data_IF_969437973404
#
_entry.id   IF_969437973404
#
_cell.length_a   1.000
_cell.length_b   1.000
_cell.length_c   1.000
_cell.angle_alpha   90.00
_cell.angle_beta   90.00
_cell.angle_gamma   90.00
#
_symmetry.space_group_name_H-M   'P 1'
#
loop_
_entity.id
_entity.type
_entity.pdbx_description
1 polymer ?
#
# COMPACT_ATOMS: atom_id res chain seq x y z
N UNK A 1 -51.88 -3.30 25.09
CA UNK A 1 -51.48 -2.44 23.59
C UNK A 1 -50.48 -2.80 23.15
N UNK A 2 -50.87 -3.34 22.29
CA UNK A 2 -50.88 -3.80 20.94
C UNK A 2 -48.85 -4.70 20.23
N UNK A 3 -49.57 -6.40 20.58
CA UNK A 3 -48.78 -7.33 19.29
C UNK A 3 -47.99 -6.73 18.37
N UNK A 4 -47.15 -7.34 18.00
CA UNK A 4 -46.89 -7.94 16.38
C UNK A 4 -45.71 -8.45 16.52
N UNK A 5 -45.75 -9.32 15.56
CA UNK A 5 -44.84 -11.02 15.24
C UNK A 5 -43.74 -10.23 13.65
N UNK A 6 -42.63 -10.79 13.84
CA UNK A 6 -42.03 -11.11 12.20
C UNK A 6 -41.31 -10.46 11.48
N UNK A 7 -39.69 -10.72 11.67
CA UNK A 7 -39.11 -9.94 10.70
C UNK A 7 -37.16 -10.30 10.88
N UNK A 8 -37.21 -11.59 9.61
CA UNK A 8 -36.37 -12.23 9.86
C UNK A 8 -35.00 -10.42 9.45
N UNK A 9 -33.90 -10.46 10.00
CA UNK A 9 -32.47 -10.06 9.61
C UNK A 9 -31.85 -10.64 8.34
N UNK A 10 -32.87 -10.22 6.97
CA UNK A 10 -32.22 -10.59 5.67
C UNK A 10 -30.33 -10.06 5.90
N UNK A 11 -29.62 -11.11 6.19
CA UNK A 11 -28.10 -10.30 5.14
C UNK A 11 -28.11 -9.66 4.31
N UNK A 12 -27.89 -8.20 4.71
CA UNK A 12 -27.09 -7.28 4.52
C UNK A 12 -25.87 -7.48 3.72
N UNK A 13 -26.05 -7.81 3.02
CA UNK A 13 -24.75 -7.98 1.65
C UNK A 13 -24.28 -7.01 1.39
N UNK A 14 -22.92 -6.20 1.99
CA UNK A 14 -22.51 -4.52 2.34
C UNK A 14 -22.33 -4.96 1.10
N UNK A 15 -22.65 -4.12 -0.12
CA UNK A 15 -21.91 -4.03 -1.30
C UNK A 15 -20.34 -3.77 -1.86
N UNK A 16 -19.65 -3.16 -0.42
CA UNK A 16 -18.32 -3.15 -0.37
C UNK A 16 -17.51 -4.42 0.02
N UNK A 17 -18.14 -5.22 0.46
CA UNK A 17 -17.79 -6.66 1.09
C UNK A 17 -17.98 -7.85 0.11
N UNK A 18 -17.75 -8.26 -1.13
CA UNK A 18 -17.85 -9.38 -2.28
C UNK A 18 -17.29 -10.40 -1.37
N UNK A 19 -18.14 -11.48 -1.53
CA UNK A 19 -17.22 -12.85 -0.87
C UNK A 19 -17.41 -13.39 -2.75
N UNK A 20 -15.71 -13.96 -2.76
CA UNK A 20 -15.91 -14.66 -4.55
C UNK A 20 -15.08 -16.15 -3.15
N UNK A 21 -16.19 -16.86 -4.37
CA UNK A 21 -15.43 -17.61 -4.20
C UNK A 21 -14.46 -18.96 -5.11
N UNK A 22 -13.12 -19.28 -4.19
CA UNK A 22 -12.07 -19.69 -4.57
C UNK A 22 -12.48 -21.00 -5.01
N UNK A 23 -11.27 -21.95 -5.28
CA UNK A 23 -10.71 -23.51 -5.08
C UNK A 23 -10.65 -23.64 -4.09
N UNK A 24 -9.65 -22.54 -3.11
CA UNK A 24 -9.18 -23.00 -1.47
C UNK A 24 -10.34 -22.32 -0.93
N UNK A 25 -11.16 -21.98 -0.35
CA UNK A 25 -12.66 -21.78 0.27
C UNK A 25 -12.76 -20.37 0.35
N UNK A 26 -14.04 -20.07 0.93
CA UNK A 26 -14.17 -18.32 0.81
C UNK A 26 -13.64 -17.62 1.31
N UNK A 27 -13.64 -16.37 0.54
CA UNK A 27 -12.87 -15.29 0.87
C UNK A 27 -13.84 -14.19 1.56
N UNK A 28 -13.42 -13.72 2.36
CA UNK A 28 -13.88 -12.70 3.04
C UNK A 28 -13.09 -11.62 3.08
N UNK A 29 -13.68 -10.30 2.12
CA UNK A 29 -12.92 -9.37 2.31
C UNK A 29 -13.73 -8.33 2.91
N UNK A 30 -13.05 -8.25 4.30
CA UNK A 30 -13.76 -7.39 5.97
C UNK A 30 -13.29 -6.32 5.49
N UNK A 31 -14.25 -4.92 4.99
CA UNK A 31 -13.81 -3.66 5.66
C UNK A 31 -14.96 -3.19 6.83
N UNK A 32 -14.50 -3.35 7.82
CA UNK A 32 -15.76 -2.99 9.18
C UNK A 32 -15.43 -4.00 10.76
N UNK A 33 -16.07 -4.08 11.47
CA UNK A 33 -15.73 -4.59 12.62
C UNK A 33 -16.37 -6.12 12.59
N UNK A 34 -16.44 -6.60 11.42
CA UNK A 34 -17.20 -8.22 11.30
C UNK A 34 -16.43 -9.40 11.76
N UNK A 35 -15.51 -9.55 12.82
CA UNK A 35 -14.60 -10.37 13.08
C UNK A 35 -15.11 -11.63 13.27
N UNK A 36 -16.43 -11.36 13.65
CA UNK A 36 -17.13 -12.85 14.16
C UNK A 36 -17.41 -13.99 12.97
N UNK A 37 -17.42 -13.01 12.04
CA UNK A 37 -17.69 -14.05 10.53
C UNK A 37 -16.27 -14.63 9.99
N UNK A 38 -14.77 -14.41 11.06
CA UNK A 38 -13.82 -15.23 10.38
C UNK A 38 -13.24 -15.80 11.32
N UNK A 39 -14.04 -15.98 12.64
CA UNK A 39 -13.55 -16.46 13.81
C UNK A 39 -14.86 -17.72 13.65
N UNK A 40 -15.95 -17.53 13.23
CA UNK A 40 -16.83 -18.65 12.91
C UNK A 40 -16.73 -19.57 11.71
N UNK A 41 -15.55 -19.58 10.85
CA UNK A 41 -15.07 -19.86 9.95
C UNK A 41 -13.79 -21.20 10.35
N UNK A 42 -13.90 -20.97 11.38
CA UNK A 42 -12.20 -21.99 12.17
C UNK A 42 -13.28 -23.07 12.88
N UNK A 43 -13.13 -23.78 11.93
CA UNK A 43 -14.34 -25.45 12.42
C UNK A 43 -12.86 -25.72 13.59
N UNK A 44 -13.83 -25.93 15.17
CA UNK A 44 -13.01 -26.29 16.68
C UNK A 44 -12.24 -27.87 16.43
N UNK A 45 -12.11 -27.97 15.43
CA UNK A 45 -11.14 -29.37 15.78
C UNK A 45 -9.93 -29.34 15.23
N UNK A 46 -9.55 -28.33 14.73
CA UNK A 46 -8.00 -28.61 14.36
C UNK A 46 -6.76 -27.74 15.19
N UNK A 47 -6.00 -28.27 15.83
CA UNK A 47 -4.86 -27.67 16.75
C UNK A 47 -4.39 -26.10 16.79
N UNK A 48 -4.28 -25.79 17.96
CA UNK A 48 -4.62 -24.35 18.43
C UNK A 48 -4.05 -23.60 17.33
N UNK A 49 -4.68 -22.78 16.58
CA UNK A 49 -4.92 -22.00 15.71
C UNK A 49 -5.17 -20.23 16.22
N UNK A 50 -4.17 -19.65 15.94
CA UNK A 50 -4.35 -18.14 16.88
C UNK A 50 -4.02 -17.18 15.87
N UNK A 51 -5.32 -16.17 15.86
CA UNK A 51 -5.33 -15.19 14.81
C UNK A 51 -4.86 -14.14 15.55
N UNK A 52 -3.67 -13.17 14.61
CA UNK A 52 -3.51 -12.10 15.16
C UNK A 52 -3.45 -10.83 14.34
N UNK A 53 -4.03 -9.99 14.75
CA UNK A 53 -3.72 -8.65 13.81
C UNK A 53 -2.78 -7.43 14.18
N UNK A 54 -2.07 -7.39 13.32
CA UNK A 54 -0.97 -5.85 13.33
C UNK A 54 -0.65 -5.58 12.33
N UNK A 55 -1.19 -3.70 12.85
CA UNK A 55 -1.21 -2.72 12.38
C UNK A 55 -2.92 -1.94 12.62
N UNK A 56 -3.36 -1.00 11.88
CA UNK A 56 -2.67 -0.82 11.19
C UNK A 56 -1.24 0.94 11.85
N UNK A 57 -1.53 0.92 13.16
CA UNK A 57 -0.66 1.51 13.96
C UNK A 57 1.07 0.79 14.59
N UNK A 58 1.00 -0.19 13.67
CA UNK A 58 2.68 -1.17 14.48
C UNK A 58 3.25 -0.28 13.53
N UNK A 59 4.59 -0.13 14.44
CA UNK A 59 6.08 0.33 13.95
C UNK A 59 6.39 -0.46 12.97
N UNK A 60 6.39 -1.78 12.72
CA UNK A 60 6.84 -2.20 11.51
C UNK A 60 6.39 -2.81 10.19
N UNK A 61 5.19 -1.36 10.20
CA UNK A 61 4.31 -1.82 9.03
C UNK A 61 4.85 -0.36 8.03
N UNK A 62 5.56 0.18 8.33
CA UNK A 62 6.65 1.28 7.83
C UNK A 62 5.30 2.26 6.58
N UNK A 63 4.08 2.88 7.23
CA UNK A 63 2.76 3.20 7.00
C UNK A 63 1.84 2.44 7.44
N UNK A 64 0.91 3.00 6.46
CA UNK A 64 -0.51 2.30 7.43
C UNK A 64 -0.77 1.07 6.89
N UNK A 65 -0.86 -0.12 7.41
CA UNK A 65 -0.75 -1.63 6.87
C UNK A 65 -1.44 -2.43 8.03
N UNK A 66 -2.09 -2.83 7.45
CA UNK A 66 -3.27 -3.68 8.25
C UNK A 66 -2.82 -5.54 7.84
N UNK A 67 -1.93 -6.29 8.65
CA UNK A 67 -1.96 -7.96 8.51
C UNK A 67 -2.46 -8.66 9.37
N UNK A 68 -4.03 -9.37 9.36
CA UNK A 68 -4.64 -9.87 9.98
C UNK A 68 -3.31 -11.88 8.98
N UNK A 69 -3.17 -12.40 10.25
CA UNK A 69 -2.10 -13.31 10.20
C UNK A 69 -2.75 -14.77 10.95
N UNK A 70 -3.06 -15.65 10.30
CA UNK A 70 -3.47 -16.92 11.08
C UNK A 70 -1.85 -18.06 11.20
N UNK A 71 -1.94 -18.61 12.49
CA UNK A 71 -0.67 -18.60 13.33
C UNK A 71 -1.17 -20.11 13.76
N UNK A 72 0.04 -21.10 13.31
CA UNK A 72 -0.07 -22.47 13.95
C UNK A 72 1.23 -22.65 15.08
N UNK A 73 1.55 -22.10 15.64
CA UNK A 73 2.53 -22.23 16.61
C UNK A 73 3.41 -20.71 16.11
N UNK A 74 4.39 -20.84 15.68
CA UNK A 74 5.00 -19.70 15.25
C UNK A 74 5.01 -19.81 13.91
N UNK A 75 4.96 -20.49 13.06
CA UNK A 75 4.65 -20.35 11.34
C UNK A 75 3.14 -20.15 11.13
N UNK A 76 3.47 -19.53 10.54
CA UNK A 76 2.58 -17.89 9.57
C UNK A 76 1.70 -19.38 8.52
N UNK A 77 0.21 -19.56 8.78
CA UNK A 77 -0.42 -20.84 7.59
C UNK A 77 -1.22 -19.62 6.57
N UNK A 78 -1.77 -18.39 6.91
CA UNK A 78 -2.03 -17.34 6.04
C UNK A 78 -1.75 -15.98 6.65
N UNK A 79 -1.75 -14.99 5.57
CA UNK A 79 -1.52 -13.59 5.93
C UNK A 79 -2.58 -12.99 5.11
N UNK A 80 -3.51 -12.32 5.42
CA UNK A 80 -4.40 -11.27 4.92
C UNK A 80 -4.24 -9.83 4.86
N UNK A 81 -3.74 -9.04 3.76
CA UNK A 81 -3.74 -7.79 3.69
C UNK A 81 -4.60 -6.74 3.81
N UNK A 82 -4.54 -6.02 4.69
CA UNK A 82 -5.58 -4.56 4.59
C UNK A 82 -5.05 -3.29 4.28
N UNK A 83 -5.24 -3.06 3.38
CA UNK A 83 -4.60 -1.96 1.95
C UNK A 83 -5.97 -0.95 1.87
N UNK A 84 -5.32 0.24 1.46
CA UNK A 84 -6.51 1.25 1.04
C UNK A 84 -6.15 2.68 2.26
N UNK A 85 -5.95 2.26 3.46
CA UNK A 85 -5.94 3.43 4.27
C UNK A 85 -4.94 4.65 3.89
N UNK A 86 -4.22 4.50 3.00
CA UNK A 86 -3.73 5.45 2.17
C UNK A 86 -4.06 6.17 0.60
N UNK A 87 -5.51 5.79 0.33
CA UNK A 87 -6.20 5.85 -0.75
C UNK A 87 -6.63 6.84 -0.63
N UNK A 88 -6.03 8.00 -1.53
CA UNK A 88 -6.16 9.58 -1.89
C UNK A 88 -7.04 9.79 -3.02
N UNK A 89 -7.06 8.33 -3.81
CA UNK A 89 -7.93 8.82 -5.45
C UNK A 89 -7.02 9.45 -6.01
N UNK A 90 -5.87 9.26 -5.87
CA UNK A 90 -4.86 10.29 -6.96
C UNK A 90 -5.57 10.34 -8.26
N UNK A 91 -5.20 9.32 -9.50
CA UNK A 91 -5.89 8.75 -10.46
C UNK A 91 -7.49 9.85 -10.66
N UNK A 92 -8.52 9.76 -10.03
CA UNK A 92 -9.73 10.33 -9.90
C UNK A 92 -9.26 11.79 -9.55
N UNK A 93 -8.59 12.37 -9.17
CA UNK A 93 -7.72 13.99 -9.03
C UNK A 93 -7.50 13.81 -10.42
N UNK A 94 -6.48 13.74 -10.89
CA UNK A 94 -6.05 13.71 -12.24
C UNK A 94 -6.52 14.21 -13.39
N UNK A 95 -7.95 13.77 -13.41
CA UNK A 95 -9.10 13.36 -14.46
C UNK A 95 -9.45 15.35 -14.35
N UNK A 96 -9.33 16.31 -13.58
CA UNK A 96 -9.93 17.33 -13.21
C UNK A 96 -8.90 18.30 -13.24
N UNK A 97 -7.63 17.85 -13.52
CA UNK A 97 -6.26 18.32 -13.90
C UNK A 97 -6.17 18.59 -15.14
N UNK A 98 -5.31 19.62 -15.55
CA UNK A 98 -4.13 19.55 -16.90
C UNK A 98 -3.11 19.28 -16.45
N UNK A 99 -2.43 18.46 -17.63
CA UNK A 99 -1.20 17.64 -17.50
C UNK A 99 -0.10 18.38 -16.76
N UNK A 100 0.05 19.78 -16.54
CA UNK A 100 1.09 20.54 -15.89
C UNK A 100 0.75 20.87 -14.52
N UNK A 101 -0.19 20.26 -14.13
CA UNK A 101 -0.88 20.18 -12.75
C UNK A 101 -0.70 18.81 -12.32
N UNK A 102 -0.53 17.55 -13.17
CA UNK A 102 -0.88 16.46 -12.48
C UNK A 102 0.48 15.77 -12.31
N UNK A 103 1.71 16.30 -13.10
CA UNK A 103 3.19 15.94 -12.57
C UNK A 103 3.00 16.12 -11.03
N UNK A 104 2.53 17.33 -10.24
CA UNK A 104 2.36 16.92 -8.72
C UNK A 104 1.87 16.25 -8.09
N UNK A 105 0.62 15.61 -8.55
CA UNK A 105 -0.12 14.49 -8.29
C UNK A 105 0.76 13.25 -8.19
N UNK A 106 1.76 12.94 -9.51
CA UNK A 106 2.54 12.06 -9.81
C UNK A 106 3.66 11.91 -8.37
N UNK A 107 4.30 12.70 -8.13
CA UNK A 107 5.34 13.04 -6.79
C UNK A 107 4.76 12.61 -5.62
N UNK A 108 3.38 12.37 -5.18
CA UNK A 108 2.97 11.74 -4.40
C UNK A 108 2.70 10.14 -4.51
N UNK A 109 2.75 9.48 -5.46
CA UNK A 109 2.65 8.47 -5.72
C UNK A 109 3.46 7.40 -5.09
N UNK A 110 4.59 7.55 -5.33
CA UNK A 110 5.92 7.52 -4.17
C UNK A 110 6.67 7.98 -4.06
N UNK A 111 6.75 8.62 -2.50
CA UNK A 111 7.05 9.36 -1.51
C UNK A 111 8.54 9.35 -1.68
N UNK A 112 9.14 8.22 -1.67
CA UNK A 112 10.58 7.84 -1.99
C UNK A 112 10.82 7.72 -3.25
N UNK A 113 10.71 7.91 -3.87
CA UNK A 113 11.01 7.86 -5.37
C UNK A 113 9.91 8.69 -6.33
N UNK A 114 10.02 9.94 -6.07
CA UNK A 114 9.25 10.60 -6.33
C UNK A 114 9.51 11.25 -8.46
N UNK A 115 10.99 11.42 -8.44
CA UNK A 115 11.21 11.62 -9.76
C UNK A 115 11.22 10.72 -11.13
N UNK A 116 11.20 9.59 -10.53
CA UNK A 116 10.49 7.91 -10.95
C UNK A 116 9.29 8.56 -11.91
N UNK A 117 8.44 8.71 -10.74
CA UNK A 117 6.83 8.94 -11.31
C UNK A 117 6.84 10.24 -12.51
N UNK A 118 7.42 11.26 -11.87
CA UNK A 118 7.01 12.26 -12.92
C UNK A 118 7.63 12.17 -14.26
N UNK A 119 8.66 11.70 -14.24
CA UNK A 119 9.37 10.64 -15.46
C UNK A 119 8.25 9.87 -15.97
N UNK A 120 8.00 9.08 -15.46
CA UNK A 120 6.95 8.30 -16.14
C UNK A 120 5.82 8.86 -16.41
N UNK A 121 5.79 9.79 -15.79
CA UNK A 121 4.06 10.60 -16.51
C UNK A 121 4.66 11.42 -17.59
N UNK A 122 5.56 12.15 -17.39
CA UNK A 122 6.28 13.29 -18.22
C UNK A 122 6.54 12.68 -19.69
N UNK A 123 6.83 11.77 -19.73
CA UNK A 123 7.67 10.60 -21.06
C UNK A 123 6.01 10.01 -21.37
N UNK A 124 5.54 9.79 -20.36
CA UNK A 124 4.28 9.76 -21.57
C UNK A 124 3.25 10.69 -21.98
N UNK A 125 3.23 11.66 -21.87
CA UNK A 125 2.64 13.27 -22.38
C UNK A 125 3.63 13.29 -23.32
N UNK A 126 4.87 12.96 -23.27
CA UNK A 126 5.97 13.83 -24.62
C UNK A 126 5.55 12.96 -26.03
N UNK A 127 5.26 11.36 -25.56
CA UNK A 127 5.08 10.16 -26.28
C UNK A 127 3.58 11.05 -26.59
N UNK A 128 2.58 11.06 -25.94
CA UNK A 128 1.33 11.43 -26.62
C UNK A 128 0.76 12.81 -27.40
N UNK A 129 2.04 13.82 -27.58
CA UNK A 129 2.20 15.04 -28.33
C UNK A 129 2.78 14.67 -29.47
N UNK A 130 3.72 13.56 -29.55
CA UNK A 130 4.56 13.40 -30.28
C UNK A 130 5.99 14.50 -30.70
N UNK A 131 5.96 15.02 -29.36
CA UNK A 131 7.10 15.65 -29.03
C UNK A 131 8.60 15.36 -28.23
N UNK A 132 8.97 13.51 -28.61
CA UNK A 132 10.45 13.60 -27.71
C UNK A 132 10.97 13.57 -28.34
N UNK A 133 11.40 14.15 -29.34
CA UNK A 133 12.59 14.71 -30.34
C UNK A 133 12.79 16.05 -30.03
N UNK A 134 11.56 16.83 -29.68
CA UNK A 134 12.11 18.24 -29.31
C UNK A 134 12.42 18.37 -27.95
N UNK A 135 12.71 17.65 -27.20
CA UNK A 135 13.26 17.75 -26.02
C UNK A 135 14.72 18.03 -25.69
N UNK A 136 15.28 18.85 -25.88
CA UNK A 136 17.23 19.03 -25.30
C UNK A 136 17.43 18.19 -24.77
N UNK A 137 18.87 17.33 -25.50
CA UNK A 137 19.94 16.04 -24.67
C UNK A 137 20.17 17.03 -23.45
N UNK A 138 20.43 18.04 -23.04
CA UNK A 138 20.56 18.65 -21.67
C UNK A 138 19.32 18.38 -20.42
N UNK A 139 17.86 18.32 -21.19
CA UNK A 139 16.97 17.60 -20.15
C UNK A 139 16.55 16.55 -19.88
N UNK A 140 17.22 15.89 -20.73
CA UNK A 140 17.36 14.29 -21.08
C UNK A 140 19.00 13.34 -19.68
N UNK A 141 19.64 14.33 -20.45
CA UNK A 141 20.52 14.11 -18.85
C UNK A 141 20.41 14.47 -17.78
N UNK A 142 19.85 15.77 -17.52
CA UNK A 142 19.12 16.06 -16.12
C UNK A 142 18.25 14.76 -15.90
N UNK A 143 17.20 14.79 -16.36
CA UNK A 143 16.13 13.56 -16.12
C UNK A 143 17.10 12.19 -15.47
N UNK A 144 18.30 12.07 -15.93
CA UNK A 144 18.64 10.54 -15.76
C UNK A 144 19.84 11.06 -14.49
N UNK A 145 20.27 12.25 -14.25
CA UNK A 145 20.92 12.35 -13.12
C UNK A 145 20.71 12.38 -11.62
N UNK A 146 19.32 13.48 -11.79
CA UNK A 146 18.24 13.49 -10.90
C UNK A 146 17.60 12.39 -10.22
N UNK A 147 17.11 11.48 -11.16
CA UNK A 147 16.61 10.13 -11.20
C UNK A 147 17.52 9.28 -10.47
N UNK A 148 18.87 9.12 -10.64
CA UNK A 148 20.47 8.31 -10.10
C UNK A 148 20.52 8.90 -8.78
N UNK A 149 20.44 10.17 -8.28
CA UNK A 149 20.62 10.65 -6.93
C UNK A 149 19.29 10.48 -6.34
N UNK A 150 17.77 10.23 -7.19
CA UNK A 150 16.78 9.79 -5.81
C UNK A 150 16.44 8.58 -5.71
N UNK A 151 17.54 8.07 -6.63
CA UNK A 151 17.32 6.13 -6.69
C UNK A 151 17.95 6.08 -5.12
N UNK A 152 19.52 6.32 -5.29
CA UNK A 152 20.49 6.36 -3.83
C UNK A 152 19.72 6.82 -2.55
N UNK A 153 18.88 7.98 -2.97
CA UNK A 153 18.20 8.19 -1.65
C UNK A 153 17.50 7.34 -1.30
N UNK A 154 16.81 6.86 -2.16
CA UNK A 154 15.62 5.67 -2.06
C UNK A 154 16.22 4.53 -1.32
N UNK A 155 17.41 4.08 -1.99
CA UNK A 155 17.92 2.94 -1.36
C UNK A 155 18.65 2.81 -0.31
N UNK A 156 18.92 4.35 0.32
CA UNK A 156 19.28 4.52 1.72
C UNK A 156 18.33 4.54 2.37
N UNK A 157 16.96 4.98 2.05
CA UNK A 157 16.09 4.92 3.17
C UNK A 157 15.55 3.28 3.37
N UNK A 158 16.03 2.65 2.49
CA UNK A 158 15.37 0.73 2.04
C UNK A 158 16.13 0.32 3.17
N UNK A 159 18.03 0.42 2.95
CA UNK A 159 18.45 -0.47 3.92
C UNK A 159 18.47 0.03 5.25
N UNK A 160 17.96 1.47 6.17
CA UNK A 160 18.16 2.24 6.95
C UNK A 160 16.88 1.79 7.30
N UNK A 161 16.14 1.56 6.88
CA UNK A 161 14.59 1.26 7.78
C UNK A 161 14.49 -0.63 7.78
N UNK A 162 15.16 -1.34 6.48
CA UNK A 162 15.71 -2.65 6.58
C UNK A 162 16.38 -3.11 7.65
N UNK A 163 17.35 -2.30 8.29
CA UNK A 163 18.23 -2.66 9.22
C UNK A 163 17.61 -2.22 10.52
N UNK A 164 16.96 -1.20 10.60
CA UNK A 164 16.04 -1.23 11.72
C UNK A 164 15.10 -2.23 12.22
N UNK A 165 14.53 -2.98 11.53
CA UNK A 165 13.65 -3.95 11.43
C UNK A 165 14.02 -5.03 11.96
N UNK A 166 15.20 -5.33 11.52
CA UNK A 166 16.20 -6.60 12.04
C UNK A 166 17.05 -6.49 13.23
N UNK A 167 16.84 -5.09 13.90
CA UNK A 167 17.52 -4.50 15.32
C UNK A 167 18.47 -3.92 14.87
N UNK A 168 19.05 -3.54 13.47
CA UNK A 168 20.49 -3.27 13.66
C UNK A 168 20.76 -1.05 13.23
N UNK A 169 20.22 -0.68 14.91
CA UNK A 169 19.99 0.93 14.70
C UNK A 169 21.11 1.91 14.28
N UNK A 170 22.05 0.72 14.47
CA UNK A 170 23.54 2.24 13.61
C UNK A 170 23.08 2.46 12.61
N UNK A 171 22.70 1.09 11.47
CA UNK A 171 21.99 0.95 9.70
C UNK A 171 21.44 2.45 9.63
N UNK A 172 20.41 2.46 10.51
CA UNK A 172 19.54 3.56 10.39
C UNK A 172 20.16 4.82 10.43
N UNK A 173 20.58 5.79 11.27
CA UNK A 173 21.40 6.62 11.58
C UNK A 173 22.52 6.77 10.19
N UNK A 174 23.07 6.14 10.11
CA UNK A 174 23.99 6.45 8.94
C UNK A 174 22.90 6.47 7.92
N UNK A 175 22.66 5.55 7.31
CA UNK A 175 21.85 5.85 6.11
C UNK A 175 20.80 6.94 6.05
N UNK A 176 19.88 7.53 7.59
CA UNK A 176 19.71 8.49 7.39
C UNK A 176 20.58 9.84 7.22
N UNK A 177 21.99 9.93 7.86
CA UNK A 177 22.91 10.51 7.36
C UNK A 177 23.46 11.14 6.34
N UNK A 178 23.68 10.14 5.29
CA UNK A 178 23.95 9.49 3.87
C UNK A 178 22.97 10.37 2.78
N UNK A 179 21.64 10.45 3.17
CA UNK A 179 20.63 10.52 2.53
C UNK A 179 20.25 11.92 2.77
N UNK A 180 20.78 12.44 3.81
CA UNK A 180 20.76 13.58 3.47
C UNK A 180 21.93 14.94 2.66
N UNK A 181 22.95 14.02 2.41
CA UNK A 181 23.87 14.30 1.48
C UNK A 181 23.50 14.63 0.19
N UNK A 182 22.41 13.87 0.02
CA UNK A 182 21.88 13.62 -1.59
C UNK A 182 20.41 14.59 -1.60
N UNK A 183 19.61 15.26 -0.24
CA UNK A 183 18.68 16.07 -0.57
C UNK A 183 18.83 17.63 -0.24
#
# INVERSE_FOLDING_TARGET
>A
MTDTTHGGRRHRSDPYATEQDTTSGKVFTVTGQDWDSVVAGLDHEAEERVVVNMGPQHPSTHGVLRLVLELDGETVTECRCGIGYLHTGIEKNMEYRNWTQGVTFCTRMDYLSPFYNEAAFSLGVERLLDIERDIPEKAQVMRVLLMELNRISSHLVAIATGGMEIGALTVMTIGFRERELCL
#
